data_IF_641764425507
#
_entry.id   IF_641764425507
#
_cell.length_a   1.000
_cell.length_b   1.000
_cell.length_c   1.000
_cell.angle_alpha   90.00
_cell.angle_beta   90.00
_cell.angle_gamma   90.00
#
_symmetry.space_group_name_H-M   'P 1'
#
loop_
_entity.id
_entity.type
_entity.pdbx_description
1 polymer ?
#
# COMPACT_ATOMS: atom_id res chain seq x y z
N UNK A 1 -2.52 -16.44 -7.03
CA UNK A 1 -3.98 -15.63 -6.82
C UNK A 1 -3.40 -14.72 -6.22
N UNK A 2 -4.07 -13.79 -5.81
CA UNK A 2 -4.17 -12.23 -5.55
C UNK A 2 -6.23 -11.82 -4.95
N UNK A 3 -5.64 -11.54 -3.59
CA UNK A 3 -6.95 -11.69 -3.08
C UNK A 3 -7.03 -10.20 -1.89
N UNK A 4 -7.79 -9.92 -1.73
CA UNK A 4 -8.39 -8.73 -0.90
C UNK A 4 -9.09 -9.23 0.25
N UNK A 5 -8.95 -8.97 1.54
CA UNK A 5 -9.12 -9.37 2.85
C UNK A 5 -10.06 -7.90 3.73
N UNK A 6 -11.24 -8.25 3.68
CA UNK A 6 -11.90 -6.55 4.27
C UNK A 6 -12.98 -7.23 5.46
N UNK A 7 -11.80 -7.00 7.05
CA UNK A 7 -12.96 -8.11 7.69
C UNK A 7 -13.22 -9.40 7.99
N UNK A 8 -14.16 -9.90 7.44
CA UNK A 8 -14.28 -11.64 7.58
C UNK A 8 -14.14 -12.02 6.03
N UNK A 9 -14.36 -11.10 5.52
CA UNK A 9 -14.59 -11.16 3.87
C UNK A 9 -13.83 -11.49 3.37
N UNK A 10 -13.42 -12.53 2.08
CA UNK A 10 -12.41 -12.77 1.00
C UNK A 10 -12.87 -12.59 -0.15
N UNK A 11 -12.07 -11.12 -1.25
CA UNK A 11 -12.64 -10.66 -2.43
C UNK A 11 -10.98 -11.43 -2.99
N UNK A 12 -11.92 -11.61 -3.98
CA UNK A 12 -10.90 -11.87 -5.58
C UNK A 12 -10.09 -10.49 -5.99
N UNK A 13 -9.39 -10.10 -6.00
CA UNK A 13 -8.69 -9.00 -6.63
C UNK A 13 -8.74 -9.22 -8.05
N UNK A 14 -9.48 -7.95 -8.43
CA UNK A 14 -10.15 -7.68 -9.94
C UNK A 14 -9.48 -6.32 -10.09
N UNK A 15 -8.87 -5.94 -11.41
CA UNK A 15 -8.71 -4.41 -12.13
C UNK A 15 -10.28 -3.60 -11.53
N UNK A 16 -10.08 -2.39 -11.50
CA UNK A 16 -10.89 -1.51 -10.95
C UNK A 16 -11.68 -1.76 -9.83
N UNK A 17 -11.34 -2.66 -8.65
CA UNK A 17 -11.66 -2.71 -7.77
C UNK A 17 -11.24 -1.77 -6.92
N UNK A 18 -12.37 -1.30 -5.38
CA UNK A 18 -11.61 0.28 -5.15
C UNK A 18 -11.46 -0.49 -3.39
N UNK A 19 -10.51 -0.15 -2.89
CA UNK A 19 -9.99 -0.31 -2.10
C UNK A 19 -10.56 0.91 -0.64
N UNK A 20 -10.44 0.07 0.45
CA UNK A 20 -10.26 0.82 1.40
C UNK A 20 -9.45 0.56 3.01
N UNK A 21 -9.19 1.77 3.60
CA UNK A 21 -8.37 1.65 4.70
C UNK A 21 -9.04 0.16 5.51
N UNK A 22 -7.79 -0.33 6.02
CA UNK A 22 -7.83 -1.39 6.85
C UNK A 22 -8.12 -2.58 5.47
N UNK A 23 -8.24 -2.85 4.69
CA UNK A 23 -8.17 -3.62 3.36
C UNK A 23 -6.75 -4.59 3.44
N UNK A 24 -6.67 -5.63 3.81
CA UNK A 24 -5.28 -6.49 3.97
C UNK A 24 -5.20 -7.35 1.92
N UNK A 25 -3.97 -6.76 1.69
CA UNK A 25 -3.84 -7.30 0.14
C UNK A 25 -3.57 -8.61 0.84
N UNK A 26 -3.53 -10.02 0.22
CA UNK A 26 -2.94 -10.90 0.17
C UNK A 26 -2.44 -11.59 -1.09
N UNK A 27 -1.66 -12.01 -1.50
CA UNK A 27 -0.70 -12.77 -2.41
C UNK A 27 -0.37 -14.27 -2.31
N UNK A 28 -0.65 -15.05 -3.10
CA UNK A 28 -0.07 -16.29 -3.44
C UNK A 28 1.01 -16.47 -3.78
N UNK A 29 1.88 -17.45 -4.14
CA UNK A 29 3.29 -18.19 -4.60
C UNK A 29 4.00 -17.25 -5.81
N UNK A 30 2.88 -17.12 -6.57
CA UNK A 30 2.90 -16.19 -8.30
C UNK A 30 1.76 -15.00 -8.20
N UNK A 31 1.30 -14.93 -7.13
CA UNK A 31 0.31 -13.57 -7.31
C UNK A 31 0.50 -12.67 -6.90
N UNK A 32 0.22 -11.26 -7.80
CA UNK A 32 1.02 -10.28 -7.86
C UNK A 32 -0.01 -9.19 -8.20
N UNK A 33 -0.27 -7.65 -7.75
CA UNK A 33 -0.94 -7.10 -7.81
C UNK A 33 -0.45 -5.86 -7.62
N UNK A 34 -1.33 -4.80 -8.78
CA UNK A 34 -0.55 -3.67 -8.60
C UNK A 34 -1.94 -2.74 -8.16
N UNK A 35 -1.68 -1.32 -7.60
CA UNK A 35 -2.66 -0.74 -6.82
C UNK A 35 -1.97 0.44 -7.44
N UNK A 36 -3.23 1.48 -7.99
CA UNK A 36 -2.44 3.09 -8.38
C UNK A 36 -3.88 3.68 -7.40
N UNK A 37 -3.73 4.81 -6.93
CA UNK A 37 -3.81 5.31 -5.56
C UNK A 37 -4.33 7.19 -6.35
N UNK A 38 -5.28 7.94 -5.95
CA UNK A 38 -5.27 8.80 -6.45
C UNK A 38 -4.83 10.33 -6.45
N UNK A 39 -3.83 9.96 -5.63
CA UNK A 39 -2.65 11.12 -5.06
C UNK A 39 -1.21 11.00 -6.31
N UNK A 40 -1.56 10.07 -7.07
CA UNK A 40 -0.59 9.46 -8.10
C UNK A 40 0.29 8.46 -7.54
N UNK A 41 0.30 8.21 -6.15
CA UNK A 41 0.55 6.82 -5.86
C UNK A 41 0.76 5.71 -6.50
N UNK A 42 1.46 4.63 -6.42
CA UNK A 42 1.61 3.53 -7.23
C UNK A 42 2.29 2.20 -6.42
N UNK A 43 1.45 1.40 -6.39
CA UNK A 43 2.34 0.26 -5.57
C UNK A 43 1.99 -1.08 -5.94
N UNK A 44 2.94 -1.74 -6.23
CA UNK A 44 3.25 -3.35 -6.71
C UNK A 44 3.32 -4.22 -5.15
N UNK A 45 2.55 -5.13 -5.14
CA UNK A 45 2.67 -6.34 -4.06
C UNK A 45 3.12 -7.56 -4.53
N UNK A 46 4.12 -7.65 -4.53
CA UNK A 46 4.88 -9.33 -5.14
C UNK A 46 4.09 -10.30 -4.53
N UNK A 47 4.79 -11.27 -4.57
CA UNK A 47 4.32 -13.07 -4.48
C UNK A 47 4.48 -13.16 -2.83
N UNK A 48 3.80 -14.24 -2.59
CA UNK A 48 3.55 -14.74 -0.79
C UNK A 48 3.59 -13.38 0.18
N UNK A 49 3.02 -11.99 -0.42
CA UNK A 49 3.17 -10.79 0.62
C UNK A 49 1.44 -11.03 1.40
N UNK A 50 1.55 -10.34 2.62
CA UNK A 50 0.50 -9.83 3.25
C UNK A 50 0.70 -8.39 3.64
N UNK A 51 0.04 -7.65 2.98
CA UNK A 51 -0.30 -6.02 3.10
C UNK A 51 -1.21 -5.22 3.74
N UNK A 52 -0.98 -4.81 4.77
CA UNK A 52 -2.59 -4.00 5.15
C UNK A 52 -2.39 -2.39 4.60
N UNK A 53 -2.87 -2.03 4.28
CA UNK A 53 -3.86 -0.59 3.93
C UNK A 53 -3.91 -0.12 4.76
N UNK A 54 -3.57 0.52 6.10
CA UNK A 54 -3.80 1.21 7.21
C UNK A 54 -4.68 2.30 7.45
N UNK A 55 -4.24 3.26 6.29
CA UNK A 55 -4.72 4.50 6.15
C UNK A 55 -4.49 5.00 4.77
N UNK A 56 -5.64 5.47 4.74
CA UNK A 56 -5.33 6.25 3.08
C UNK A 56 -6.21 7.13 3.03
N UNK A 57 -6.13 8.59 3.00
CA UNK A 57 -6.76 9.57 3.02
C UNK A 57 -6.14 10.66 2.14
N UNK A 58 -6.75 11.34 1.16
CA UNK A 58 -6.03 12.62 0.17
C UNK A 58 -7.29 13.52 0.11
N UNK A 59 -6.57 14.59 0.15
CA UNK A 59 -8.00 16.09 -0.23
C UNK A 59 -6.71 16.57 -1.29
N UNK A 60 -7.39 16.42 -2.72
CA UNK A 60 -7.27 16.75 -3.51
C UNK A 60 -7.28 18.48 -4.12
N UNK A 61 -8.08 19.24 -3.02
CA UNK A 61 -7.97 20.38 -3.15
C UNK A 61 -6.51 21.05 -2.57
N UNK A 62 -6.42 20.74 -1.60
CA UNK A 62 -5.28 20.88 -0.68
C UNK A 62 -4.02 20.34 -1.16
N UNK A 63 -3.86 19.01 -1.79
CA UNK A 63 -2.90 18.15 -1.95
C UNK A 63 -2.31 17.46 -0.99
N UNK A 64 -2.93 17.49 0.12
CA UNK A 64 -2.40 16.77 1.26
C UNK A 64 -3.38 15.67 2.03
N UNK A 65 -2.47 14.45 2.54
CA UNK A 65 -3.53 13.32 2.86
C UNK A 65 -2.13 12.56 3.84
N UNK A 66 -2.73 11.62 4.03
CA UNK A 66 -1.97 10.82 4.86
C UNK A 66 -2.00 9.16 4.19
N UNK A 67 -0.66 8.55 4.02
CA UNK A 67 -0.91 6.84 3.84
C UNK A 67 0.09 6.70 4.69
N UNK A 68 -0.55 5.14 4.83
CA UNK A 68 0.13 4.33 6.04
C UNK A 68 -0.10 2.83 5.46
N UNK A 69 0.73 2.46 4.90
CA UNK A 69 0.94 0.90 5.05
C UNK A 69 1.28 0.20 5.77
N UNK A 70 0.92 -0.81 6.04
CA UNK A 70 1.86 -2.57 6.67
C UNK A 70 1.93 -3.29 6.28
N UNK A 71 3.23 -3.53 6.15
CA UNK A 71 4.16 -5.05 4.88
C UNK A 71 4.61 -5.96 6.40
N UNK A 72 3.53 -6.70 6.42
CA UNK A 72 3.69 -7.69 7.63
C UNK A 72 4.21 -9.20 6.85
N UNK A 73 4.83 -9.77 5.74
CA UNK A 73 5.85 -10.35 4.94
C UNK A 73 5.31 -10.09 3.57
N UNK A 74 6.73 -10.38 2.82
CA UNK A 74 6.74 -10.42 1.35
C UNK A 74 6.68 -8.84 1.04
N UNK A 75 7.08 -9.02 -0.10
CA UNK A 75 7.63 -7.93 -1.17
C UNK A 75 6.88 -6.48 -1.03
N UNK A 76 7.08 -5.28 -1.13
CA UNK A 76 6.21 -4.46 -1.52
C UNK A 76 6.97 -3.12 -2.41
N UNK A 77 6.91 -3.33 -3.88
CA UNK A 77 7.43 -1.90 -4.63
C UNK A 77 6.29 -0.60 -4.31
N UNK A 78 6.82 0.48 -4.08
CA UNK A 78 6.07 1.89 -4.23
C UNK A 78 7.12 3.23 -4.77
N UNK A 79 5.89 3.76 -5.58
CA UNK A 79 6.67 4.98 -6.77
C UNK A 79 5.76 6.07 -5.81
N UNK A 80 6.14 6.72 -5.19
CA UNK A 80 5.57 7.86 -4.18
C UNK A 80 5.38 8.90 -4.78
N UNK A 81 3.54 9.20 -4.53
CA UNK A 81 2.55 10.27 -5.55
C UNK A 81 2.43 11.64 -4.52
N UNK A 82 1.48 12.48 -4.52
CA UNK A 82 1.73 13.46 -4.07
C UNK A 82 1.67 13.61 -2.10
N UNK A 83 1.08 12.94 -1.86
CA UNK A 83 0.80 12.94 -0.26
C UNK A 83 2.08 12.80 0.31
N UNK A 84 3.62 11.98 -0.59
CA UNK A 84 4.95 11.69 0.41
C UNK A 84 5.77 13.25 0.33
N UNK A 85 4.88 14.32 -0.44
CA UNK A 85 5.52 15.11 -0.66
C UNK A 85 5.17 16.34 -0.11
N UNK A 86 3.56 15.89 1.07
CA UNK A 86 2.74 17.24 1.63
C UNK A 86 3.32 17.40 2.57
N UNK A 87 3.53 16.99 3.80
CA UNK A 87 4.32 16.56 4.48
C UNK A 87 5.51 15.75 5.48
N UNK A 88 5.81 16.19 6.56
CA UNK A 88 6.72 15.36 7.63
C UNK A 88 5.76 14.21 7.58
N UNK A 89 6.53 12.59 7.52
CA UNK A 89 5.38 11.59 7.97
C UNK A 89 4.26 11.26 7.29
N UNK A 90 3.93 12.37 6.08
CA UNK A 90 2.77 11.93 5.76
C UNK A 90 2.35 10.61 4.91
N UNK A 91 4.09 10.37 4.25
CA UNK A 91 3.48 8.51 4.11
C UNK A 91 4.82 7.58 4.62
N UNK A 92 4.16 6.84 5.22
CA UNK A 92 4.70 5.83 6.09
C UNK A 92 4.71 4.24 5.62
N UNK A 93 5.49 3.39 5.69
CA UNK A 93 5.56 2.38 5.18
C UNK A 93 6.40 1.33 6.68
N UNK A 94 5.35 0.94 7.41
CA UNK A 94 5.41 -0.15 8.41
C UNK A 94 5.79 -1.24 8.28
N UNK A 95 6.61 -1.92 8.88
CA UNK A 95 7.35 -3.36 9.00
C UNK A 95 7.54 -3.48 10.08
N UNK A 96 7.23 -5.37 10.50
CA UNK A 96 7.46 -5.31 11.96
C UNK A 96 8.67 -4.87 12.57
N UNK A 97 9.80 -4.78 12.57
CA UNK A 97 10.88 -4.43 12.93
C UNK A 97 11.28 -2.60 12.37
N UNK A 98 10.78 -1.83 11.69
CA UNK A 98 10.67 -0.93 10.98
C UNK A 98 9.73 0.10 10.61
N UNK A 99 10.03 1.73 10.61
CA UNK A 99 8.86 2.61 10.15
C UNK A 99 10.07 3.34 9.08
N UNK A 100 9.45 3.10 7.79
CA UNK A 100 9.73 4.00 6.84
C UNK A 100 9.31 5.34 6.88
N UNK A 101 9.37 6.09 6.73
CA UNK A 101 9.02 7.87 6.40
C UNK A 101 8.98 8.24 4.97
N UNK A 102 8.50 8.21 4.07
CA UNK A 102 8.78 8.49 2.57
C UNK A 102 9.14 10.15 2.53
N UNK A 103 9.45 10.32 1.65
CA UNK A 103 9.41 11.71 1.28
C UNK A 103 9.63 12.55 -0.22
N UNK A 104 9.69 10.72 -0.95
CA UNK A 104 9.64 11.10 -2.37
C UNK A 104 10.63 10.17 -2.97
N UNK A 105 10.48 9.32 -3.21
CA UNK A 105 11.20 8.15 -4.32
C UNK A 105 10.58 6.89 -4.91
N UNK A 106 11.27 5.98 -5.58
CA UNK A 106 10.83 4.76 -5.92
C UNK A 106 11.75 4.05 -5.06
N UNK A 107 10.98 2.72 -4.23
CA UNK A 107 11.65 1.72 -3.29
C UNK A 107 10.98 0.84 -3.38
N UNK A 108 11.69 -0.37 -2.67
CA UNK A 108 11.10 -1.19 -2.85
C UNK A 108 11.72 -2.29 -1.15
N UNK A 109 10.59 -2.54 -0.41
CA UNK A 109 10.45 -3.08 1.04
C UNK A 109 10.30 -4.74 0.69
N UNK A 110 11.41 -5.42 1.17
CA UNK A 110 11.21 -6.91 1.37
C UNK A 110 11.38 -7.44 3.19
N UNK A 111 10.33 -8.29 3.43
CA UNK A 111 9.61 -8.54 4.80
C UNK A 111 10.01 -10.11 4.04
N UNK A 112 11.04 -10.84 5.23
CA UNK A 112 10.78 -12.44 5.15
C UNK A 112 9.90 -13.07 5.98
#
# INVERSE_FOLDING_TARGET
>A
MAQIVRGKQTIAAAPGFKLEATDQLVTGKDGRMGIAFTDDTRIAVGPNSKIVLATYKYDRTQQTGEFVARVNKGSLGVVSGKIAKSAKDAMQVHTPTTILGVRGTRFVVDVK
#
